data_IF_801143741035
#
_entry.id   IF_801143741035
#
_cell.length_a   1.000
_cell.length_b   1.000
_cell.length_c   1.000
_cell.angle_alpha   90.00
_cell.angle_beta   90.00
_cell.angle_gamma   90.00
#
_symmetry.space_group_name_H-M   'P 1'
#
loop_
_entity.id
_entity.type
_entity.pdbx_description
1 polymer ?
#
# COMPACT_ATOMS: atom_id res chain seq x y z
N UNK A 1 1.69 -1.10 37.57
CA UNK A 1 2.22 -1.97 36.23
C UNK A 1 1.16 -2.52 35.27
N UNK A 2 0.62 -3.54 35.95
CA UNK A 2 -0.25 -4.65 34.90
C UNK A 2 -0.99 -3.67 34.31
N UNK A 3 -2.40 -2.49 34.89
CA UNK A 3 -2.90 -2.04 33.67
C UNK A 3 -2.55 -1.35 32.77
N UNK A 4 -1.10 -0.71 32.65
CA UNK A 4 -0.32 0.19 31.61
C UNK A 4 0.22 -0.64 30.85
N UNK A 5 0.68 -1.96 30.94
CA UNK A 5 0.56 -3.61 30.35
C UNK A 5 -0.26 -3.67 29.47
N UNK A 6 -1.50 -3.59 30.01
CA UNK A 6 -2.79 -4.27 29.58
C UNK A 6 -3.51 -2.77 28.20
N UNK A 7 -3.10 -2.03 28.75
CA UNK A 7 -3.47 -0.30 27.64
C UNK A 7 -2.49 -0.66 26.83
N UNK A 8 -1.30 -0.71 26.98
CA UNK A 8 -0.46 -0.18 25.24
C UNK A 8 -0.43 -2.11 24.56
N UNK A 9 -0.49 -2.83 25.17
CA UNK A 9 -1.48 -4.59 24.02
C UNK A 9 -2.60 -3.83 23.42
N UNK A 10 -3.66 -3.65 24.18
CA UNK A 10 -4.60 -2.74 23.36
C UNK A 10 -4.48 -2.13 22.18
N UNK A 11 -3.72 -0.82 22.71
CA UNK A 11 -3.25 0.23 21.64
C UNK A 11 -2.10 -0.23 20.93
N UNK A 12 -1.58 -1.07 20.65
CA UNK A 12 -0.69 -1.85 19.81
C UNK A 12 -1.46 -2.44 18.80
N UNK A 13 -2.29 -3.19 19.22
CA UNK A 13 -3.18 -3.65 18.49
C UNK A 13 -4.07 -2.72 18.21
N UNK A 14 -3.64 -2.02 16.87
CA UNK A 14 -4.60 -1.49 15.77
C UNK A 14 -5.53 -2.60 14.84
N UNK A 15 -5.63 -3.63 15.22
CA UNK A 15 -6.37 -4.54 15.00
C UNK A 15 -7.78 -4.99 15.14
N UNK A 16 -8.32 -3.85 16.26
CA UNK A 16 -9.14 -3.59 17.36
C UNK A 16 -10.21 -3.53 15.95
N UNK A 17 -10.84 -3.20 15.24
CA UNK A 17 -11.82 -2.84 14.68
C UNK A 17 -12.67 -4.12 14.04
N UNK A 18 -11.98 -4.95 13.82
CA UNK A 18 -12.02 -6.54 13.14
C UNK A 18 -12.78 -7.17 14.52
N UNK A 19 -12.07 -7.26 15.71
CA UNK A 19 -12.20 -8.37 16.73
C UNK A 19 -13.22 -8.41 17.42
N UNK A 20 -13.88 -7.00 17.43
CA UNK A 20 -14.65 -6.08 18.53
C UNK A 20 -16.20 -7.30 17.96
N UNK A 21 -16.68 -7.22 16.43
CA UNK A 21 -17.52 -7.23 15.24
C UNK A 21 -17.69 -8.82 15.52
N UNK A 22 -16.38 -9.80 15.90
CA UNK A 22 -16.61 -11.20 15.90
C UNK A 22 -17.79 -11.53 16.63
N UNK A 23 -17.51 -10.88 18.22
CA UNK A 23 -18.91 -11.50 18.85
C UNK A 23 -20.37 -10.96 18.60
N UNK A 24 -20.65 -9.73 18.11
CA UNK A 24 -21.76 -9.37 17.38
C UNK A 24 -22.52 -10.39 16.17
N UNK A 25 -21.14 -10.91 15.50
CA UNK A 25 -22.18 -11.95 14.51
C UNK A 25 -22.99 -12.66 14.97
N UNK A 26 -21.83 -13.63 16.39
CA UNK A 26 -22.36 -14.74 16.95
C UNK A 26 -23.71 -14.51 17.44
N UNK A 27 -24.06 -13.26 18.34
CA UNK A 27 -25.09 -12.66 19.27
C UNK A 27 -26.21 -12.66 18.20
N UNK A 28 -25.73 -11.83 17.01
CA UNK A 28 -27.02 -11.75 15.87
C UNK A 28 -27.51 -13.31 15.08
N UNK A 29 -26.57 -14.22 15.04
CA UNK A 29 -26.99 -15.60 14.75
C UNK A 29 -27.51 -16.46 16.22
N UNK A 30 -27.60 -16.01 17.11
CA UNK A 30 -28.40 -16.32 18.16
C UNK A 30 -29.47 -16.28 18.38
N UNK A 31 -29.79 -14.72 17.83
CA UNK A 31 -31.11 -14.06 17.07
C UNK A 31 -32.36 -14.44 16.36
N UNK A 32 -31.51 -15.38 16.11
CA UNK A 32 -32.19 -16.28 14.60
C UNK A 32 -32.34 -15.16 13.56
N UNK A 33 -31.66 -13.77 13.56
CA UNK A 33 -31.96 -13.19 12.21
C UNK A 33 -30.22 -13.86 11.39
N UNK A 34 -30.73 -14.56 11.08
CA UNK A 34 -29.75 -14.78 9.79
C UNK A 34 -29.19 -13.93 8.48
N UNK A 35 -30.18 -13.39 8.45
CA UNK A 35 -30.13 -11.81 6.98
C UNK A 35 -29.10 -10.85 7.21
N UNK A 36 -29.52 -10.57 8.46
CA UNK A 36 -28.45 -9.39 9.23
C UNK A 36 -27.01 -10.14 9.72
N UNK A 37 -26.88 -11.16 10.23
CA UNK A 37 -25.44 -11.78 10.79
C UNK A 37 -25.13 -11.85 9.63
N UNK A 38 -25.28 -12.51 8.27
CA UNK A 38 -24.52 -12.59 7.00
C UNK A 38 -24.15 -11.38 6.16
N UNK A 39 -25.58 -10.50 6.35
CA UNK A 39 -24.61 -8.83 6.03
C UNK A 39 -23.89 -8.32 6.50
N UNK A 40 -24.04 -8.33 8.05
CA UNK A 40 -22.79 -7.97 8.71
C UNK A 40 -21.63 -8.29 8.61
N UNK A 41 -21.37 -9.73 8.67
CA UNK A 41 -20.05 -10.68 8.74
C UNK A 41 -20.06 -9.94 7.11
N UNK A 42 -20.23 -9.84 5.93
CA UNK A 42 -19.75 -9.48 5.03
C UNK A 42 -19.43 -8.27 4.79
N UNK A 43 -20.25 -7.61 5.59
CA UNK A 43 -20.34 -6.02 5.44
C UNK A 43 -18.62 -5.29 5.78
N UNK A 44 -17.94 -6.13 6.75
CA UNK A 44 -16.17 -5.47 7.25
C UNK A 44 -15.55 -6.76 8.02
N UNK A 45 -15.47 -7.81 7.64
CA UNK A 45 -14.34 -8.57 6.79
C UNK A 45 -14.31 -7.74 5.08
N UNK A 46 -15.56 -7.24 4.24
CA UNK A 46 -15.27 -6.43 3.20
C UNK A 46 -15.08 -4.89 3.62
N UNK A 47 -15.69 -4.64 3.90
CA UNK A 47 -15.91 -2.43 3.57
C UNK A 47 -14.49 -1.99 5.30
N UNK A 48 -14.67 -2.70 6.18
CA UNK A 48 -14.38 -2.10 7.31
C UNK A 48 -12.83 -2.84 7.58
N UNK A 49 -12.50 -3.89 7.18
CA UNK A 49 -11.08 -4.80 6.69
C UNK A 49 -10.31 -4.05 5.74
N UNK A 50 -11.02 -3.55 4.84
CA UNK A 50 -10.10 -3.02 3.81
C UNK A 50 -10.31 -1.79 3.66
N UNK A 51 -10.63 -0.70 4.78
CA UNK A 51 -10.85 0.04 5.27
C UNK A 51 -9.67 0.61 6.13
N UNK A 52 -9.38 -0.21 7.14
CA UNK A 52 -8.07 -0.32 8.20
C UNK A 52 -6.77 -0.66 7.58
N UNK A 53 -6.97 -1.78 6.69
CA UNK A 53 -5.88 -2.37 5.80
C UNK A 53 -5.65 -1.21 4.80
N UNK A 54 -5.73 -0.25 4.20
CA UNK A 54 -5.78 0.79 3.01
C UNK A 54 -5.69 2.06 4.04
N UNK A 55 -6.07 2.15 4.95
CA UNK A 55 -5.56 3.58 5.39
C UNK A 55 -4.05 3.74 5.95
N UNK A 56 -3.34 2.67 6.15
CA UNK A 56 -2.37 2.58 6.52
C UNK A 56 -1.29 2.89 5.44
N UNK A 57 -1.55 2.29 4.40
CA UNK A 57 -0.99 2.46 2.88
C UNK A 57 -1.29 3.76 2.26
N UNK A 58 -2.06 4.30 2.46
CA UNK A 58 -2.76 5.60 1.98
C UNK A 58 -1.89 7.14 2.81
N UNK A 59 -1.80 6.56 4.14
CA UNK A 59 -0.93 7.97 4.96
C UNK A 59 0.78 7.84 4.60
N UNK A 60 1.24 6.24 3.79
CA UNK A 60 2.49 6.14 3.92
C UNK A 60 2.60 6.83 2.10
N UNK A 61 1.70 6.69 1.66
CA UNK A 61 1.74 6.89 0.16
C UNK A 61 1.77 8.54 -0.25
N UNK A 62 2.02 9.01 0.70
CA UNK A 62 2.11 10.74 0.91
C UNK A 62 3.71 11.21 0.09
N UNK A 63 4.47 10.38 0.17
CA UNK A 63 5.50 10.41 -0.03
C UNK A 63 6.15 9.87 -1.79
N UNK A 64 5.18 9.32 -2.64
CA UNK A 64 5.64 8.57 -3.77
C UNK A 64 4.89 8.49 -4.83
N UNK A 65 5.02 8.64 -6.39
CA UNK A 65 3.88 8.93 -7.09
C UNK A 65 3.14 7.51 -7.82
N UNK A 66 2.82 6.79 -7.07
CA UNK A 66 2.14 5.77 -7.34
C UNK A 66 1.06 5.79 -6.50
N UNK A 67 -0.36 6.64 -6.92
CA UNK A 67 -1.30 5.99 -6.33
C UNK A 67 -1.89 4.53 -5.98
N UNK A 68 -1.45 4.13 -4.48
CA UNK A 68 -2.20 2.62 -4.71
C UNK A 68 -3.84 2.52 -4.41
N UNK A 69 -4.43 3.67 -4.14
CA UNK A 69 -5.88 4.02 -4.46
C UNK A 69 -6.18 3.18 -6.02
N UNK A 70 -5.33 3.55 -7.06
CA UNK A 70 -5.84 3.02 -8.31
C UNK A 70 -5.47 1.77 -8.84
N UNK A 71 -4.73 0.83 -7.55
CA UNK A 71 -3.92 -0.33 -8.11
C UNK A 71 -5.21 -1.08 -7.50
N UNK A 72 -6.07 -0.59 -6.21
CA UNK A 72 -6.34 -1.30 -4.90
C UNK A 72 -7.71 -1.32 -6.02
N UNK A 73 -8.20 -0.07 -6.55
CA UNK A 73 -9.65 0.25 -7.40
C UNK A 73 -9.93 -0.93 -8.43
N UNK A 74 -8.65 -0.82 -8.72
CA UNK A 74 -8.84 -1.97 -9.99
C UNK A 74 -8.53 -3.19 -10.04
N UNK A 75 -7.96 -4.01 -8.29
CA UNK A 75 -8.24 -5.10 -8.03
C UNK A 75 -9.85 -5.15 -7.47
N UNK A 76 -10.87 -4.23 -6.45
CA UNK A 76 -11.74 -4.60 -6.31
C UNK A 76 -12.90 -4.79 -7.57
N UNK A 77 -12.98 -4.02 -8.42
CA UNK A 77 -13.75 -3.99 -9.73
C UNK A 77 -12.97 -5.34 -10.64
N UNK A 78 -12.07 -5.52 -10.64
CA UNK A 78 -11.63 -7.05 -10.96
C UNK A 78 -12.07 -7.74 -10.70
N UNK A 79 -12.12 -8.36 -9.43
CA UNK A 79 -12.48 -9.33 -7.94
C UNK A 79 -14.14 -9.06 -8.25
N UNK A 80 -15.14 -8.15 -8.75
CA UNK A 80 -16.29 -8.31 -8.86
C UNK A 80 -16.80 -8.48 -10.39
N UNK A 81 -15.51 -8.22 -11.58
CA UNK A 81 -16.43 -8.90 -12.91
C UNK A 81 -15.88 -10.14 -12.99
N UNK A 82 -14.82 -10.80 -12.65
CA UNK A 82 -14.17 -12.17 -12.82
C UNK A 82 -14.13 -12.65 -11.58
N UNK A 83 -14.53 -12.15 -10.45
CA UNK A 83 -13.65 -13.06 -8.95
C UNK A 83 -12.42 -13.05 -8.84
N UNK A 84 -11.79 -14.53 -8.36
CA UNK A 84 -10.26 -14.19 -8.03
C UNK A 84 -9.44 -14.39 -9.12
N UNK A 85 -9.59 -14.84 -10.39
CA UNK A 85 -9.02 -14.33 -11.64
C UNK A 85 -9.12 -12.77 -11.66
N UNK A 86 -9.98 -12.16 -11.26
CA UNK A 86 -10.14 -10.58 -12.18
C UNK A 86 -9.23 -9.72 -10.97
N UNK A 87 -8.56 -10.07 -10.14
CA UNK A 87 -7.75 -9.75 -9.25
C UNK A 87 -6.62 -9.53 -9.82
N UNK A 88 -5.81 -10.15 -10.57
CA UNK A 88 -4.56 -10.44 -11.22
C UNK A 88 -4.87 -9.45 -12.44
N UNK A 89 -6.30 -9.33 -13.45
CA UNK A 89 -6.48 -8.66 -14.56
C UNK A 89 -6.38 -7.65 -14.24
N UNK A 90 -7.52 -7.33 -13.15
CA UNK A 90 -7.73 -5.89 -12.49
C UNK A 90 -6.52 -4.83 -11.96
N UNK A 91 -5.66 -5.83 -11.52
CA UNK A 91 -4.45 -4.75 -10.83
C UNK A 91 -3.25 -4.67 -12.08
N UNK A 92 -3.47 -4.92 -13.67
CA UNK A 92 -2.68 -5.17 -14.24
C UNK A 92 -3.12 -4.46 -15.41
N UNK A 93 -4.41 -4.15 -15.61
CA UNK A 93 -5.46 -3.63 -16.75
C UNK A 93 -4.96 -1.78 -16.53
N UNK A 94 -5.42 -1.82 -14.23
CA UNK A 94 -5.68 -0.22 -14.38
C UNK A 94 -4.28 0.12 -14.29
N UNK A 95 -3.15 -1.08 -13.59
CA UNK A 95 -1.62 -0.47 -14.03
C UNK A 95 -1.20 0.13 -15.39
N UNK A 96 -1.65 -0.84 -16.25
CA UNK A 96 -1.35 -0.42 -17.69
C UNK A 96 -2.33 1.18 -18.17
N UNK A 97 -3.36 1.03 -18.13
CA UNK A 97 -4.23 2.20 -17.98
C UNK A 97 -3.73 3.27 -17.47
N UNK A 98 -3.30 3.16 -16.27
CA UNK A 98 -2.57 4.49 -15.58
C UNK A 98 -0.97 5.08 -16.16
N UNK A 99 -0.61 3.97 -16.45
CA UNK A 99 0.88 4.33 -17.46
C UNK A 99 0.23 5.13 -18.91
N UNK A 100 -0.62 4.92 -19.35
CA UNK A 100 -1.13 4.93 -20.61
C UNK A 100 -1.22 6.48 -20.27
N UNK A 101 -2.28 6.74 -19.50
CA UNK A 101 -2.93 7.63 -18.88
C UNK A 101 -2.01 9.23 -18.83
N UNK A 102 -1.10 8.94 -17.67
CA UNK A 102 0.03 9.17 -17.62
C UNK A 102 1.22 9.70 -18.43
N UNK A 103 1.26 8.20 -19.33
CA UNK A 103 2.40 9.07 -20.54
C UNK A 103 1.70 10.45 -21.62
N UNK A 104 0.44 10.11 -22.04
CA UNK A 104 -0.78 10.46 -22.36
C UNK A 104 -0.78 12.41 -21.93
N UNK A 105 -0.50 12.22 -20.42
CA UNK A 105 -1.09 13.62 -19.51
C UNK A 105 0.64 14.00 -19.95
N UNK A 106 1.44 13.24 -19.70
CA UNK A 106 2.67 13.98 -19.49
C UNK A 106 3.72 14.23 -20.89
N UNK A 107 3.14 13.99 -21.65
CA UNK A 107 4.23 14.46 -23.04
C UNK A 107 5.44 14.56 -23.19
N UNK A 108 5.68 13.40 -23.73
CA UNK A 108 6.96 12.88 -23.15
C UNK A 108 8.21 13.68 -22.47
N UNK A 109 8.04 13.07 -21.59
CA UNK A 109 9.54 13.44 -20.63
C UNK A 109 9.67 12.25 -19.43
N UNK A 110 10.37 10.79 -19.67
CA UNK A 110 10.87 9.78 -18.65
C UNK A 110 12.41 10.33 -18.19
N UNK A 111 12.59 11.34 -16.99
CA UNK A 111 13.90 11.09 -16.77
C UNK A 111 13.71 10.15 -16.02
N UNK A 112 14.38 9.01 -16.40
CA UNK A 112 15.11 8.10 -15.86
C UNK A 112 16.40 8.41 -15.25
N UNK A 113 16.32 8.68 -13.58
CA UNK A 113 17.06 9.04 -12.84
C UNK A 113 18.30 7.79 -12.34
N UNK A 114 19.01 8.66 -13.27
CA UNK A 114 20.32 8.33 -13.65
C UNK A 114 21.40 8.20 -11.96
N UNK A 115 21.16 7.13 -11.31
CA UNK A 115 22.07 6.83 -10.48
C UNK A 115 23.61 7.08 -10.95
N UNK A 116 23.99 7.96 -10.39
CA UNK A 116 25.33 7.96 -10.41
C UNK A 116 26.20 6.54 -9.94
N UNK A 117 26.73 6.21 -11.45
CA UNK A 117 27.38 4.87 -11.12
C UNK A 117 29.18 5.62 -10.59
N UNK A 118 29.35 5.76 -9.72
CA UNK A 118 30.92 6.82 -9.38
C UNK A 118 32.01 6.17 -9.53
N UNK A 119 32.15 6.46 -11.07
CA UNK A 119 33.43 6.37 -11.35
C UNK A 119 34.33 6.80 -10.46
N UNK A 120 35.07 5.89 -9.83
CA UNK A 120 35.88 6.71 -9.23
C UNK A 120 37.32 6.65 -9.88
N UNK A 121 37.48 7.64 -10.64
CA UNK A 121 38.29 8.24 -11.46
C UNK A 121 39.64 8.20 -11.12
N UNK A 122 40.76 7.37 -11.34
CA UNK A 122 41.86 7.26 -10.87
C UNK A 122 42.90 8.73 -10.70
N UNK A 123 43.06 9.37 -11.80
CA UNK A 123 43.28 10.18 -12.47
C UNK A 123 43.37 11.46 -11.36
N UNK A 124 41.92 11.57 -10.51
CA UNK A 124 42.04 12.56 -9.37
C UNK A 124 42.74 12.85 -8.12
N UNK A 125 43.28 11.20 -8.03
CA UNK A 125 44.53 10.58 -6.98
C UNK A 125 46.08 11.11 -7.59
N UNK A 126 46.34 11.30 -8.48
CA UNK A 126 47.72 11.77 -9.32
C UNK A 126 47.95 13.24 -9.15
N UNK A 127 46.71 14.12 -9.14
CA UNK A 127 46.93 15.46 -9.13
C UNK A 127 47.84 16.20 -8.26
N UNK A 128 47.92 15.60 -7.19
CA UNK A 128 48.69 16.26 -5.79
C UNK A 128 50.25 15.84 -5.71
N UNK A 129 50.52 14.59 -6.50
CA UNK A 129 51.98 14.68 -6.54
C UNK A 129 53.10 15.23 -7.53
N UNK A 130 52.40 15.86 -8.83
CA UNK A 130 53.27 16.30 -9.35
C UNK A 130 53.29 18.36 -8.81
N UNK A 131 52.32 18.94 -7.93
CA UNK A 131 52.74 19.80 -7.17
C UNK A 131 53.74 19.84 -6.19
N UNK A 132 54.44 18.94 -5.47
CA UNK A 132 55.37 19.00 -4.11
C UNK A 132 56.76 19.37 -4.55
N UNK A 133 57.26 19.20 -5.90
CA UNK A 133 58.63 19.49 -6.42
C UNK A 133 59.12 21.06 -6.51
N UNK A 134 58.94 22.21 -5.84
CA UNK A 134 59.99 23.00 -6.03
C UNK A 134 61.51 22.23 -5.59
N UNK A 135 62.35 22.65 -6.47
CA UNK A 135 63.82 22.70 -6.12
C UNK A 135 64.50 23.22 -4.83
#
# INVERSE_FOLDING_TARGET
>A
MLLGFAAFFFASLQLSCGIVWIPVVIWLFMEGKTGWAVFNCVWGVGVVGLVDNFTKPYLISRGSNLPFGIIFLGVIGGFIAYGFLGIFFGATLMAVAFRLFKEWLAGETQEVEMVPVSVSNPVQKIKPMIRQKPL
#
